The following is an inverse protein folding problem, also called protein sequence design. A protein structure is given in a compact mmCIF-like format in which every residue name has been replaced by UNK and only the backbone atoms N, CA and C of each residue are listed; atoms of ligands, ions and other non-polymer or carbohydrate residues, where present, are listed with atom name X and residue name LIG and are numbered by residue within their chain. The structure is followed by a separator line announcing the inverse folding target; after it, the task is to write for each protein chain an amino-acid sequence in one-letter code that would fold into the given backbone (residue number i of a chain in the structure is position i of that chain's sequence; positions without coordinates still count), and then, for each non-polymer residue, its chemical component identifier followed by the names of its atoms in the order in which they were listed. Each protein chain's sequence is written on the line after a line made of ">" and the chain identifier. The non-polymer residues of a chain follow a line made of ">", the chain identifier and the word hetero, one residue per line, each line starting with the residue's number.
data_IF_598853687483
#
_entry.id   IF_598853687483
#
_cell.length_a   1.000
_cell.length_b   1.000
_cell.length_c   1.000
_cell.angle_alpha   90.00
_cell.angle_beta   90.00
_cell.angle_gamma   90.00
#
_symmetry.space_group_name_H-M   'P 1'
#
loop_
_entity.id
_entity.type
_entity.pdbx_description
1 polymer ?
#
# COMPACT_ATOMS: atom_id res chain seq x y z
N UNK A 1 59.07 58.94 1.66
CA UNK A 1 58.19 59.29 0.87
C UNK A 1 56.84 58.93 1.27
N UNK A 2 55.57 59.56 1.79
CA UNK A 2 53.99 59.43 2.31
C UNK A 2 53.65 59.38 0.91
N UNK A 3 53.19 57.70 0.98
CA UNK A 3 51.81 58.15 -0.06
C UNK A 3 50.48 57.25 0.58
N UNK A 4 49.23 58.07 0.58
CA UNK A 4 48.04 58.13 1.67
C UNK A 4 47.34 56.78 0.97
N UNK A 5 46.75 56.65 2.16
CA UNK A 5 45.78 55.37 2.39
C UNK A 5 44.50 56.89 1.78
N UNK A 6 43.89 55.60 0.89
CA UNK A 6 42.08 56.06 0.52
C UNK A 6 41.34 55.10 0.99
N UNK A 7 40.82 55.25 1.73
CA UNK A 7 39.27 54.52 1.97
C UNK A 7 37.98 54.72 1.67
N UNK A 8 37.49 53.77 0.57
CA UNK A 8 36.45 53.95 -0.54
C UNK A 8 35.02 53.40 0.63
N UNK A 9 34.47 54.23 1.40
CA UNK A 9 33.24 53.32 2.23
C UNK A 9 32.28 53.66 1.38
N UNK A 10 31.40 52.66 0.49
CA UNK A 10 30.61 52.31 -0.27
C UNK A 10 29.24 51.99 1.16
N UNK A 11 28.55 53.43 1.54
CA UNK A 11 27.03 53.14 2.32
C UNK A 11 26.07 52.92 1.27
N UNK A 12 25.51 51.90 0.89
CA UNK A 12 24.39 51.40 0.24
C UNK A 12 22.93 51.40 1.59
N UNK A 13 22.44 52.66 1.49
CA UNK A 13 21.19 52.87 2.37
C UNK A 13 20.03 51.42 2.03
N UNK A 14 19.82 50.44 2.90
CA UNK A 14 18.86 49.78 2.47
C UNK A 14 18.06 50.11 3.03
N UNK A 15 17.18 50.72 1.96
CA UNK A 15 15.58 50.94 2.55
C UNK A 15 15.08 50.24 2.96
N UNK A 16 14.76 50.39 4.28
CA UNK A 16 13.70 49.09 5.07
C UNK A 16 12.25 49.34 4.64
N UNK A 17 11.62 49.07 3.27
CA UNK A 17 10.08 48.95 2.76
C UNK A 17 9.70 48.42 3.90
N UNK A 18 8.95 49.42 4.70
CA UNK A 18 7.81 48.08 6.04
C UNK A 18 6.53 47.71 4.86
N UNK A 19 6.68 46.37 4.65
CA UNK A 19 6.05 45.91 4.46
C UNK A 19 5.17 45.82 4.91
N UNK A 20 3.61 46.36 4.68
CA UNK A 20 2.33 46.42 5.11
C UNK A 20 1.87 45.20 5.81
N UNK A 21 1.56 45.34 7.13
CA UNK A 21 1.45 43.92 8.23
C UNK A 21 0.27 43.21 7.42
N UNK A 22 0.48 42.47 6.65
CA UNK A 22 -0.63 40.86 6.10
C UNK A 22 -1.00 40.43 7.16
N UNK A 23 -2.05 40.76 7.59
CA UNK A 23 -2.85 39.83 9.03
C UNK A 23 -2.31 38.66 8.85
N UNK A 24 -1.18 38.09 9.31
CA UNK A 24 -1.35 36.34 8.77
C UNK A 24 -2.60 35.80 9.75
N UNK A 25 -2.92 34.97 8.42
CA UNK A 25 -3.94 33.92 8.60
C UNK A 25 -3.72 32.97 10.21
N UNK A 26 -5.13 32.77 10.46
CA UNK A 26 -4.45 32.46 12.12
C UNK A 26 -4.07 30.97 11.46
N UNK A 27 -2.96 30.01 12.13
CA UNK A 27 -2.49 28.69 11.65
C UNK A 27 -3.63 27.94 11.48
N UNK A 28 -4.35 27.76 10.58
CA UNK A 28 -5.53 26.74 10.10
C UNK A 28 -4.54 24.56 10.67
N UNK A 29 -5.42 24.02 10.97
CA UNK A 29 -5.27 22.82 10.87
C UNK A 29 -6.18 22.05 9.37
N UNK A 30 -5.20 21.52 9.00
CA UNK A 30 -5.39 20.48 7.56
C UNK A 30 -5.22 19.47 7.75
N UNK A 31 -6.33 18.44 7.70
CA UNK A 31 -5.78 16.84 8.08
C UNK A 31 -6.37 15.98 6.53
N UNK A 32 -5.84 15.27 6.28
CA UNK A 32 -6.10 14.58 4.57
C UNK A 32 -5.13 12.97 4.94
N UNK A 33 -6.48 12.30 4.40
CA UNK A 33 -6.36 10.79 5.01
C UNK A 33 -5.70 9.70 3.76
N UNK A 34 -4.89 8.93 3.82
CA UNK A 34 -4.58 8.33 2.46
C UNK A 34 -4.36 6.91 2.60
N UNK A 35 -5.06 6.01 1.99
CA UNK A 35 -6.00 6.42 0.87
C UNK A 35 -7.32 6.79 1.56
N UNK A 36 -7.62 7.52 0.53
CA UNK A 36 -9.14 8.10 0.50
C UNK A 36 -10.07 6.80 0.82
N UNK A 37 -10.19 5.80 0.01
CA UNK A 37 -10.62 5.05 -0.31
C UNK A 37 -10.04 3.22 0.19
N UNK A 38 -10.78 2.54 0.93
CA UNK A 38 -9.89 1.32 1.26
C UNK A 38 -11.11 -0.25 1.18
N UNK A 39 -10.59 -0.70 0.39
CA UNK A 39 -11.47 -2.11 -0.20
C UNK A 39 -11.37 -3.29 1.39
N UNK A 40 -12.22 -3.32 2.10
CA UNK A 40 -11.63 -5.10 2.53
C UNK A 40 -11.79 -6.78 1.60
N UNK A 41 -12.65 -6.49 0.93
CA UNK A 41 -13.15 -7.45 -0.14
C UNK A 41 -13.76 -8.12 0.76
N UNK A 42 -14.21 -9.46 0.06
CA UNK A 42 -15.44 -10.50 1.05
C UNK A 42 -14.71 -10.64 1.94
N UNK A 43 -16.12 -10.86 3.43
CA UNK A 43 -15.60 -10.89 4.25
C UNK A 43 -16.69 -12.56 5.03
N UNK A 44 -16.14 -13.33 5.18
CA UNK A 44 -17.00 -14.36 6.34
C UNK A 44 -17.48 -13.64 7.66
N UNK A 45 -18.85 -14.24 8.33
CA UNK A 45 -19.48 -13.44 9.94
C UNK A 45 -18.16 -13.68 10.82
N UNK A 46 -17.91 -12.56 11.19
CA UNK A 46 -16.90 -12.67 12.53
C UNK A 46 -15.55 -12.77 12.18
N UNK A 47 -15.02 -12.70 10.56
CA UNK A 47 -13.79 -12.70 10.32
C UNK A 47 -13.18 -11.07 10.50
N UNK A 48 -11.61 -10.74 10.84
CA UNK A 48 -11.06 -9.78 11.33
C UNK A 48 -10.59 -9.48 9.81
N UNK A 49 -9.89 -8.11 9.83
CA UNK A 49 -9.15 -7.41 8.80
C UNK A 49 -8.27 -6.03 9.47
N UNK A 50 -7.10 -6.13 9.16
CA UNK A 50 -5.99 -5.02 9.90
C UNK A 50 -6.00 -3.89 8.70
N UNK A 51 -6.11 -3.30 9.09
CA UNK A 51 -5.64 -2.08 7.91
C UNK A 51 -4.61 -0.66 8.23
N UNK A 52 -4.27 -0.17 7.16
CA UNK A 52 -3.21 1.53 7.20
C UNK A 52 -3.56 2.28 6.53
N UNK A 53 -3.61 3.48 7.52
CA UNK A 53 -3.99 4.53 6.88
C UNK A 53 -3.45 5.61 7.45
N UNK A 54 -2.42 6.70 6.77
CA UNK A 54 -1.87 7.23 6.88
C UNK A 54 -2.62 8.93 6.56
N UNK A 55 -2.41 9.75 7.71
CA UNK A 55 -2.76 10.97 8.38
C UNK A 55 -1.55 11.86 7.85
N UNK A 56 -1.65 13.07 6.97
CA UNK A 56 -0.84 14.14 6.76
C UNK A 56 -1.61 15.05 7.20
N UNK A 57 -1.07 16.01 7.86
CA UNK A 57 -1.24 17.71 8.56
C UNK A 57 -0.45 18.36 7.44
N UNK A 58 -1.29 18.97 6.43
CA UNK A 58 -1.10 20.13 5.55
C UNK A 58 -1.22 21.53 6.29
N UNK A 59 -1.75 21.56 7.47
CA UNK A 59 -1.87 22.86 7.57
C UNK A 59 -0.64 23.61 8.72
N UNK A 60 -0.71 24.54 8.71
CA UNK A 60 0.17 25.36 9.54
C UNK A 60 -0.17 25.22 10.67
N UNK A 61 -0.63 24.82 11.67
CA UNK A 61 -0.82 24.44 13.43
C UNK A 61 -0.95 23.21 13.51
N UNK A 62 -0.13 22.60 14.39
CA UNK A 62 0.05 21.40 14.97
C UNK A 62 -1.60 20.53 15.01
N UNK A 63 -1.96 19.50 14.63
CA UNK A 63 -3.55 18.75 15.35
C UNK A 63 -2.85 17.79 16.37
N UNK A 64 -3.52 18.20 17.54
CA UNK A 64 -3.80 17.34 18.89
C UNK A 64 -4.81 16.70 18.98
N UNK A 65 -4.65 15.64 19.47
CA UNK A 65 -6.31 15.08 20.07
C UNK A 65 -6.92 14.44 18.63
N UNK A 66 -6.39 14.20 17.60
CA UNK A 66 -6.80 13.61 16.47
C UNK A 66 -7.52 12.70 16.85
N UNK A 67 -8.49 11.92 17.07
CA UNK A 67 -9.19 10.49 17.13
C UNK A 67 -10.04 10.26 15.32
N UNK A 68 -9.84 8.74 15.47
CA UNK A 68 -10.66 8.06 14.45
C UNK A 68 -11.57 7.22 15.16
N UNK A 69 -12.49 7.20 14.13
CA UNK A 69 -13.76 6.78 14.62
C UNK A 69 -14.85 5.96 13.37
N UNK A 70 -14.93 4.79 13.58
CA UNK A 70 -15.62 3.91 12.45
C UNK A 70 -16.38 3.00 13.12
N UNK A 71 -17.59 2.18 12.49
CA UNK A 71 -18.40 1.37 13.05
C UNK A 71 -17.41 0.13 12.62
N UNK A 72 -17.26 -0.59 13.55
CA UNK A 72 -16.63 -2.58 13.65
C UNK A 72 -15.13 -2.10 13.49
N UNK A 73 -14.48 -0.68 13.34
CA UNK A 73 -12.94 -0.74 13.70
C UNK A 73 -12.78 -0.14 15.08
N UNK A 74 -11.30 -0.91 15.80
CA UNK A 74 -10.31 -1.23 16.69
C UNK A 74 -9.31 -0.37 16.06
N UNK A 75 -8.61 0.98 16.51
CA UNK A 75 -7.50 1.78 16.14
C UNK A 75 -6.33 1.62 17.31
N UNK A 76 -5.43 1.39 16.68
CA UNK A 76 -4.09 0.98 18.16
C UNK A 76 -3.80 2.09 18.50
N UNK A 77 -4.24 3.84 17.94
CA UNK A 77 -3.62 4.84 18.66
C UNK A 77 -5.02 5.44 19.02
N UNK A 78 -5.11 5.99 19.94
CA UNK A 78 -6.15 7.21 20.39
C UNK A 78 -5.13 8.48 20.59
N UNK A 79 -6.09 9.59 20.32
CA UNK A 79 -5.45 11.03 20.32
C UNK A 79 -4.07 11.08 19.83
N UNK A 80 -3.94 11.37 18.38
CA UNK A 80 -2.65 11.44 17.42
C UNK A 80 -2.37 12.51 17.74
N UNK A 81 -1.35 13.24 18.09
CA UNK A 81 -0.80 14.73 17.50
C UNK A 81 0.09 14.25 16.52
N UNK A 82 -0.33 15.28 15.44
CA UNK A 82 0.35 15.12 14.11
C UNK A 82 1.03 16.35 14.13
N UNK A 83 2.02 17.14 13.90
CA UNK A 83 2.67 18.16 13.47
C UNK A 83 2.49 18.55 12.32
N UNK A 84 2.30 20.37 12.25
CA UNK A 84 2.36 20.30 10.98
C UNK A 84 3.50 20.20 10.11
N UNK A 85 2.86 20.32 8.71
CA UNK A 85 3.50 19.61 7.45
C UNK A 85 3.68 17.68 7.96
N UNK A 86 3.38 17.34 9.04
CA UNK A 86 3.90 15.86 9.61
C UNK A 86 3.04 14.63 8.86
N UNK A 87 3.27 13.75 8.62
CA UNK A 87 2.59 12.29 8.27
C UNK A 87 2.49 11.73 9.37
N UNK A 88 1.63 10.76 9.61
CA UNK A 88 1.78 9.54 10.55
C UNK A 88 0.90 8.49 10.33
N UNK A 89 1.18 7.17 10.71
CA UNK A 89 0.76 5.89 9.92
C UNK A 89 -0.47 5.54 11.44
N UNK A 90 -1.78 5.54 10.31
CA UNK A 90 -2.60 4.59 11.71
C UNK A 90 -3.04 3.28 11.43
N UNK A 91 -2.93 2.57 12.04
CA UNK A 91 -3.69 1.07 12.08
C UNK A 91 -4.84 0.79 12.83
N UNK A 92 -5.24 -0.14 11.96
CA UNK A 92 -6.81 0.19 12.26
C UNK A 92 -7.42 -1.46 12.10
N UNK A 93 -8.12 -2.06 13.02
CA UNK A 93 -8.79 -3.92 12.43
C UNK A 93 -10.02 -3.51 12.50
N UNK A 94 -10.90 -3.99 11.51
CA UNK A 94 -12.52 -4.13 11.01
C UNK A 94 -12.18 -5.67 11.99
N UNK A 95 -13.71 -5.54 12.51
CA UNK A 95 -14.11 -6.84 12.87
C UNK A 95 -15.87 -6.91 12.16
N UNK A 96 -16.17 -8.14 11.71
CA UNK A 96 -17.36 -8.21 10.74
C UNK A 96 -17.80 -8.81 11.68
N UNK A 97 -19.62 -8.33 11.30
CA UNK A 97 -20.63 -8.99 12.37
C UNK A 97 -20.43 -10.51 12.89
N UNK A 98 -20.46 -11.05 13.60
CA UNK A 98 -20.96 -12.53 14.07
C UNK A 98 -21.96 -13.08 13.39
N UNK A 99 -23.02 -12.67 13.49
CA UNK A 99 -24.33 -13.22 12.41
C UNK A 99 -24.29 -12.89 10.49
N UNK A 100 -24.17 -14.12 10.29
CA UNK A 100 -23.73 -13.68 9.10
C UNK A 100 -25.08 -13.37 8.26
N UNK A 101 -25.60 -12.55 6.90
CA UNK A 101 -26.47 -12.12 6.75
C UNK A 101 -26.83 -13.42 5.67
N UNK A 102 -28.44 -13.09 5.65
CA UNK A 102 -28.72 -13.74 4.18
C UNK A 102 -28.65 -14.12 3.02
N UNK A 103 -27.98 -13.15 2.40
CA UNK A 103 -27.77 -12.63 1.47
C UNK A 103 -26.30 -11.24 1.58
N UNK A 104 -25.25 -11.78 0.49
CA UNK A 104 -24.08 -10.63 0.59
C UNK A 104 -24.88 -9.33 1.08
N UNK A 105 -24.40 -8.98 1.41
CA UNK A 105 -24.16 -7.59 2.32
C UNK A 105 -23.49 -6.74 1.75
N UNK A 106 -23.46 -5.90 0.95
CA UNK A 106 -22.42 -4.70 0.82
C UNK A 106 -22.10 -3.89 1.79
N UNK A 107 -21.08 -4.05 2.40
CA UNK A 107 -20.35 -3.24 3.54
C UNK A 107 -19.79 -1.28 3.16
N UNK A 108 -20.89 -0.47 3.36
CA UNK A 108 -20.17 0.89 3.10
C UNK A 108 -19.82 1.68 4.54
N UNK A 109 -18.60 1.83 4.99
CA UNK A 109 -18.15 2.25 6.01
C UNK A 109 -17.52 3.48 6.07
N UNK A 110 -17.61 4.58 6.73
CA UNK A 110 -16.42 6.20 6.32
C UNK A 110 -15.88 5.84 7.72
N UNK A 111 -14.52 5.73 7.79
CA UNK A 111 -13.42 6.37 8.92
C UNK A 111 -13.44 7.78 8.91
N UNK A 112 -13.79 8.90 9.95
CA UNK A 112 -13.28 9.85 9.98
C UNK A 112 -12.61 10.10 11.32
N UNK A 113 -11.62 10.87 11.20
CA UNK A 113 -10.55 11.16 12.07
C UNK A 113 -10.27 12.97 11.48
N UNK A 114 -10.86 13.41 12.53
CA UNK A 114 -11.24 14.98 13.06
C UNK A 114 -11.77 14.89 11.46
N UNK A 115 -11.14 15.97 10.98
CA UNK A 115 -11.87 16.67 9.62
C UNK A 115 -11.38 15.66 8.37
N UNK A 116 -10.37 14.78 8.38
CA UNK A 116 -10.06 13.69 7.27
C UNK A 116 -11.22 12.73 7.45
N UNK A 117 -11.56 11.66 5.82
CA UNK A 117 -12.03 10.64 6.21
C UNK A 117 -11.38 10.10 4.88
N UNK A 118 -12.14 8.81 5.37
CA UNK A 118 -11.45 7.30 3.52
C UNK A 118 -12.90 6.46 3.98
N UNK A 119 -13.33 6.33 2.83
CA UNK A 119 -14.54 5.24 2.45
C UNK A 119 -13.80 3.80 2.54
N UNK A 120 -14.47 3.09 3.24
CA UNK A 120 -14.46 1.85 3.21
C UNK A 120 -15.51 0.91 2.81
N UNK A 121 -15.15 0.04 1.73
CA UNK A 121 -16.18 -0.72 1.35
C UNK A 121 -15.48 -2.24 1.42
N UNK A 122 -16.20 -3.48 0.95
CA UNK A 122 -16.63 -4.62 0.90
C UNK A 122 -17.99 -5.15 0.90
N UNK A 123 -17.67 -7.09 1.01
CA UNK A 123 -18.85 -7.35 1.13
C UNK A 123 -18.95 -8.36 2.18
N UNK A 124 -19.81 -8.57 2.86
CA UNK A 124 -20.06 -9.59 4.05
C UNK A 124 -20.90 -10.65 3.46
N UNK A 125 -20.37 -11.86 3.31
CA UNK A 125 -20.98 -13.08 2.52
C UNK A 125 -22.07 -13.47 3.00
N UNK A 126 -22.94 -13.81 2.43
CA UNK A 126 -24.26 -14.54 3.32
C UNK A 126 -23.71 -16.13 3.55
N UNK A 127 -25.22 -16.31 5.12
CA UNK A 127 -24.59 -17.78 4.99
C UNK A 127 -24.67 -18.72 3.84
N UNK A 128 -23.94 -19.66 3.41
CA UNK A 128 -23.87 -20.26 2.88
C UNK A 128 -24.45 -21.67 3.49
N UNK A 129 -25.72 -22.34 3.00
CA UNK A 129 -25.60 -23.38 3.80
C UNK A 129 -24.71 -24.54 3.21
N UNK A 130 -23.87 -25.18 4.00
CA UNK A 130 -22.74 -26.22 3.50
C UNK A 130 -23.19 -27.42 3.53
N UNK A 131 -23.25 -27.90 2.17
CA UNK A 131 -23.23 -28.94 2.39
C UNK A 131 -21.64 -29.47 2.86
N UNK A 132 -22.10 -30.20 3.73
CA UNK A 132 -20.84 -30.65 4.79
C UNK A 132 -19.35 -31.03 4.11
N UNK A 133 -18.44 -30.10 4.30
CA UNK A 133 -17.06 -30.89 4.57
C UNK A 133 -16.57 -30.57 5.85
N UNK A 134 -15.80 -31.50 6.33
CA UNK A 134 -15.81 -32.43 7.66
C UNK A 134 -15.22 -31.45 8.90
N UNK A 135 -15.41 -30.87 9.79
CA UNK A 135 -15.45 -29.39 10.48
C UNK A 135 -13.74 -29.78 11.21
N UNK A 136 -12.42 -29.49 11.25
CA UNK A 136 -11.55 -30.06 11.75
C UNK A 136 -12.02 -29.15 13.04
N UNK A 137 -11.75 -30.01 14.07
CA UNK A 137 -12.45 -29.42 15.85
C UNK A 137 -10.84 -28.51 15.84
N UNK A 138 -11.67 -27.49 17.12
CA UNK A 138 -10.37 -26.60 17.83
C UNK A 138 -9.09 -27.50 18.87
N UNK A 139 -8.24 -27.18 18.45
CA UNK A 139 -7.47 -27.28 19.77
C UNK A 139 -7.69 -26.11 20.45
N UNK A 140 -7.17 -26.42 22.41
CA UNK A 140 -7.09 -25.85 23.16
C UNK A 140 -6.14 -24.67 23.24
N UNK A 141 -6.39 -24.01 24.65
CA UNK A 141 -5.12 -22.39 24.33
C UNK A 141 -4.36 -23.13 25.68
N UNK A 142 -3.50 -23.11 25.73
CA UNK A 142 -2.88 -21.65 26.45
C UNK A 142 -0.96 -22.26 25.95
N UNK A 143 -0.27 -21.12 25.56
CA UNK A 143 1.07 -20.06 26.30
C UNK A 143 1.55 -19.21 25.22
N UNK A 144 2.18 -18.14 25.14
CA UNK A 144 2.79 -17.22 24.55
C UNK A 144 4.34 -16.99 24.42
N UNK A 145 4.93 -16.56 23.95
CA UNK A 145 5.24 -16.87 22.39
C UNK A 145 7.22 -17.23 22.09
N UNK A 146 7.38 -18.16 20.87
CA UNK A 146 8.59 -18.18 20.40
C UNK A 146 8.39 -18.49 18.49
N UNK A 147 9.29 -17.46 18.18
CA UNK A 147 8.83 -17.17 16.94
C UNK A 147 8.63 -17.93 15.59
N UNK A 148 7.20 -18.14 15.07
CA UNK A 148 7.47 -19.20 14.05
C UNK A 148 6.07 -18.81 12.69
N UNK A 149 6.09 -18.52 11.65
CA UNK A 149 5.44 -18.65 10.59
C UNK A 149 3.96 -18.66 10.46
N UNK A 150 3.21 -17.90 9.08
CA UNK A 150 1.80 -17.63 9.03
C UNK A 150 1.65 -18.88 8.37
N UNK A 151 0.24 -19.42 8.47
CA UNK A 151 -0.35 -20.57 7.83
C UNK A 151 -1.25 -19.90 6.21
N UNK A 152 -1.37 -20.79 5.59
CA UNK A 152 -1.96 -20.34 3.93
C UNK A 152 -3.68 -20.91 3.99
N UNK A 153 -4.18 -19.76 3.48
CA UNK A 153 -5.79 -20.40 3.03
C UNK A 153 -6.01 -19.54 1.36
N UNK A 154 -6.77 -20.05 0.82
CA UNK A 154 -6.74 -19.88 -0.70
C UNK A 154 -7.81 -18.82 -1.00
N UNK A 155 -8.00 -18.50 -2.94
CA UNK A 155 -7.55 -17.50 -3.72
C UNK A 155 -9.02 -17.62 -4.57
N UNK A 156 -9.49 -16.66 -4.44
CA UNK A 156 -10.67 -16.26 -5.41
C UNK A 156 -9.97 -15.14 -6.40
N UNK A 157 -10.15 -15.00 -7.93
CA UNK A 157 -9.52 -14.60 -9.10
C UNK A 157 -9.80 -12.74 -8.63
N UNK A 158 -8.60 -11.93 -9.46
CA UNK A 158 -9.09 -11.29 -10.14
C UNK A 158 -9.54 -9.67 -9.41
N UNK A 159 -8.60 -8.97 -8.86
CA UNK A 159 -9.31 -8.20 -7.76
C UNK A 159 -8.83 -6.47 -9.18
N UNK A 160 -9.22 -5.35 -8.89
CA UNK A 160 -8.88 -4.27 -10.02
C UNK A 160 -7.44 -3.29 -9.93
N UNK A 161 -7.05 -2.92 -10.72
CA UNK A 161 -5.98 -2.35 -10.90
C UNK A 161 -5.74 -1.44 -10.04
N UNK A 162 -4.38 -0.99 -9.85
CA UNK A 162 -3.95 0.46 -9.16
C UNK A 162 -3.46 1.42 -9.95
N UNK A 163 -4.04 3.05 -9.61
CA UNK A 163 -2.74 3.79 -10.65
C UNK A 163 -1.68 4.20 -9.99
N UNK A 164 -1.06 4.47 -11.52
CA UNK A 164 0.12 4.45 -10.93
C UNK A 164 1.10 5.18 -10.56
N UNK A 165 0.46 6.43 -9.99
CA UNK A 165 0.66 7.45 -8.80
C UNK A 165 0.92 6.59 -7.32
N UNK A 166 -0.22 5.80 -7.35
CA UNK A 166 -0.34 5.24 -6.27
C UNK A 166 0.79 3.44 -6.13
N UNK A 167 1.71 3.61 -6.76
CA UNK A 167 2.58 2.71 -6.81
C UNK A 167 2.85 2.12 -5.79
N UNK A 168 3.14 0.85 -5.32
CA UNK A 168 2.93 0.30 -3.62
C UNK A 168 4.67 -0.12 -3.83
N UNK A 169 5.09 0.05 -2.48
CA UNK A 169 6.60 0.10 -2.25
C UNK A 169 7.21 -1.42 -2.05
N UNK A 170 6.15 -2.12 -1.81
CA UNK A 170 6.51 -4.06 -1.57
C UNK A 170 5.11 -4.46 -1.74
N UNK A 171 4.93 -5.17 -2.89
CA UNK A 171 4.27 -6.18 -2.76
C UNK A 171 4.48 -7.87 -2.43
N UNK A 172 3.19 -8.86 -2.61
CA UNK A 172 3.66 -9.86 -1.97
C UNK A 172 3.56 -11.02 -3.17
N UNK A 173 3.52 -10.94 -4.25
CA UNK A 173 3.46 -11.95 -5.36
C UNK A 173 2.86 -13.76 -5.03
N UNK A 174 1.18 -13.43 -4.91
CA UNK A 174 0.73 -14.60 -4.07
C UNK A 174 -0.43 -15.42 -5.60
N UNK A 175 -0.83 -14.60 -5.69
CA UNK A 175 -1.90 -14.55 -7.22
C UNK A 175 -1.43 -16.14 -8.33
N UNK A 176 -0.40 -16.31 -7.95
CA UNK A 176 -0.74 -17.55 -8.95
C UNK A 176 0.51 -18.81 -8.28
N UNK A 177 0.31 -18.55 -7.13
CA UNK A 177 1.30 -19.74 -6.06
C UNK A 177 0.43 -20.78 -6.25
N UNK A 178 1.23 -21.78 -6.16
CA UNK A 178 0.87 -23.33 -6.32
C UNK A 178 1.80 -24.21 -4.64
N UNK A 179 2.92 -24.62 -5.09
CA UNK A 179 3.79 -25.21 -4.37
C UNK A 179 4.63 -24.27 -3.28
N UNK A 180 4.84 -23.39 -3.93
CA UNK A 180 6.54 -22.85 -3.48
C UNK A 180 5.59 -21.22 -2.79
N UNK A 181 6.29 -20.87 -1.83
CA UNK A 181 6.42 -20.02 -1.00
C UNK A 181 5.69 -18.56 -2.61
N UNK A 182 5.07 -17.10 -1.53
CA UNK A 182 4.72 -16.39 -1.99
C UNK A 182 6.15 -15.51 -1.89
N UNK A 183 6.09 -14.43 -3.20
CA UNK A 183 7.39 -14.02 -3.61
C UNK A 183 7.06 -12.65 -3.21
N UNK A 184 7.97 -11.82 -2.12
CA UNK A 184 8.04 -11.03 -1.43
C UNK A 184 8.92 -9.59 -3.00
N UNK A 185 7.66 -9.18 -3.08
CA UNK A 185 8.70 -7.72 -4.57
C UNK A 185 8.58 -6.37 -3.87
N UNK A 186 10.14 -6.22 -3.95
CA UNK A 186 10.25 -4.68 -3.65
C UNK A 186 9.92 -3.33 -5.07
N UNK A 187 8.59 -3.20 -5.00
CA UNK A 187 8.64 -2.21 -6.42
C UNK A 187 9.12 -1.19 -6.35
N UNK A 188 9.50 -0.22 -5.21
CA UNK A 188 10.38 0.82 -5.22
C UNK A 188 12.29 0.72 -5.15
N UNK A 189 12.59 -0.47 -5.06
CA UNK A 189 13.68 -1.09 -5.01
C UNK A 189 13.95 -1.33 -6.61
N UNK A 190 13.34 -1.59 -7.71
CA UNK A 190 13.33 -1.65 -8.56
C UNK A 190 13.33 -0.77 -9.77
N UNK A 191 12.62 0.47 -8.99
CA UNK A 191 11.97 1.37 -9.60
C UNK A 191 13.12 2.62 -9.67
N UNK A 192 13.32 3.02 -8.13
CA UNK A 192 14.25 3.88 -7.42
C UNK A 192 15.73 3.45 -7.28
N UNK A 193 16.16 2.46 -7.41
CA UNK A 193 17.50 1.65 -7.51
C UNK A 193 17.74 1.34 -8.88
N UNK A 194 17.34 0.15 -8.92
CA UNK A 194 16.95 -0.15 -10.15
C UNK A 194 17.31 0.60 -11.58
N UNK A 195 16.45 1.61 -11.60
CA UNK A 195 16.29 2.64 -12.63
C UNK A 195 15.47 2.04 -13.31
N UNK A 196 14.01 1.25 -13.31
CA UNK A 196 13.81 0.05 -14.21
C UNK A 196 12.49 1.16 -14.83
N UNK A 197 12.54 0.98 -16.16
CA UNK A 197 11.43 1.72 -16.83
C UNK A 197 9.67 1.15 -16.18
N UNK A 198 8.91 1.74 -16.31
CA UNK A 198 7.36 1.06 -16.12
C UNK A 198 6.65 0.34 -17.11
N UNK A 199 6.87 0.80 -18.07
CA UNK A 199 6.90 -0.51 -19.21
C UNK A 199 7.76 -2.07 -19.56
N UNK A 200 8.41 -2.04 -18.76
CA UNK A 200 9.41 -3.16 -18.76
C UNK A 200 8.60 -4.17 -17.65
N UNK A 201 8.00 -4.28 -16.85
CA UNK A 201 7.06 -4.72 -16.00
C UNK A 201 6.10 -4.91 -16.26
N UNK A 202 5.54 -3.91 -16.95
CA UNK A 202 3.79 -3.58 -17.08
C UNK A 202 4.01 -3.46 -19.10
N UNK A 203 4.37 -3.97 -19.68
CA UNK A 203 4.87 -4.10 -21.26
C UNK A 203 3.42 -4.08 -22.29
N UNK A 204 2.32 -4.25 -21.30
CA UNK A 204 0.93 -3.89 -22.26
C UNK A 204 0.71 -2.41 -22.13
N UNK A 205 1.46 -1.32 -21.04
CA UNK A 205 1.34 -0.39 -21.02
C UNK A 205 2.37 0.18 -21.28
N UNK A 206 2.64 0.60 -22.80
CA UNK A 206 4.02 1.45 -22.71
C UNK A 206 3.73 3.03 -22.65
N UNK A 207 4.67 3.75 -22.43
CA UNK A 207 4.97 4.89 -21.63
C UNK A 207 4.24 5.29 -20.36
N UNK A 208 3.90 4.03 -19.73
CA UNK A 208 3.48 4.28 -18.16
C UNK A 208 4.37 4.95 -17.15
N UNK A 209 4.10 6.49 -16.72
CA UNK A 209 4.34 7.33 -16.07
C UNK A 209 4.31 7.62 -14.38
N UNK A 210 5.41 7.23 -13.81
CA UNK A 210 5.31 7.33 -12.22
C UNK A 210 4.08 8.71 -12.13
N UNK A 211 3.49 8.85 -10.52
CA UNK A 211 2.90 9.87 -10.76
C UNK A 211 1.34 10.31 -12.07
N UNK A 212 1.16 9.32 -12.47
CA UNK A 212 -0.08 9.14 -13.52
C UNK A 212 -1.09 8.14 -13.18
N UNK A 213 -2.75 8.84 -13.50
CA UNK A 213 -3.49 8.59 -13.06
C UNK A 213 -4.07 7.14 -13.50
N UNK A 214 -2.99 6.65 -14.65
CA UNK A 214 -3.42 5.41 -15.28
C UNK A 214 -3.62 4.50 -14.55
N UNK A 215 -4.50 3.67 -14.99
CA UNK A 215 -4.75 1.91 -14.01
C UNK A 215 -3.83 1.21 -14.28
N UNK A 216 -3.20 0.59 -13.85
CA UNK A 216 -2.40 -0.78 -13.82
C UNK A 216 -2.85 -1.81 -13.14
N UNK A 217 -2.63 -2.85 -14.33
CA UNK A 217 -3.00 -3.84 -13.53
C UNK A 217 -2.14 -4.76 -13.26
N UNK A 218 -2.93 -6.03 -12.66
CA UNK A 218 -1.61 -6.84 -12.13
C UNK A 218 -1.59 -7.84 -13.49
N UNK A 219 -0.27 -8.87 -13.19
CA UNK A 219 -0.36 -9.61 -14.36
C UNK A 219 -1.25 -11.20 -13.99
N UNK A 220 -1.60 -11.31 -13.05
CA UNK A 220 -2.64 -12.48 -12.90
C UNK A 220 -3.90 -12.11 -13.46
N UNK A 221 -4.41 -10.97 -13.75
CA UNK A 221 -5.74 -10.39 -14.69
C UNK A 221 -5.93 -10.61 -16.02
N UNK A 222 -4.23 -11.27 -16.81
CA UNK A 222 -4.24 -11.82 -17.90
C UNK A 222 -3.81 -13.06 -18.09
N UNK A 223 -2.53 -13.23 -16.98
CA UNK A 223 -1.60 -14.54 -17.52
C UNK A 223 -2.36 -15.26 -15.99
N UNK A 224 -3.67 -15.46 -15.29
CA UNK A 224 -3.70 -16.26 -14.47
C UNK A 224 -4.97 -17.87 -15.42
N UNK A 225 -5.38 -17.14 -16.01
CA UNK A 225 -6.43 -18.37 -16.93
C UNK A 225 -6.37 -17.47 -18.48
N UNK A 226 -5.47 -17.82 -18.81
CA UNK A 226 -5.26 -17.06 -20.34
C UNK A 226 -6.48 -17.32 -21.17
N UNK A 227 -7.28 -16.92 -22.61
CA UNK A 227 -7.92 -17.33 -23.60
C UNK A 227 -7.33 -17.38 -24.40
N UNK A 228 -6.21 -16.57 -24.58
CA UNK A 228 -5.21 -16.29 -26.03
C UNK A 228 -3.89 -16.92 -25.79
N UNK A 229 -3.27 -16.84 -26.61
CA UNK A 229 -1.72 -17.00 -26.62
C UNK A 229 -0.94 -16.70 -25.56
N UNK A 230 -1.58 -16.02 -24.96
CA UNK A 230 -0.34 -15.51 -23.17
C UNK A 230 -0.17 -16.53 -22.41
N UNK A 231 1.31 -16.13 -21.92
CA UNK A 231 1.68 -17.56 -21.41
C UNK A 231 0.82 -17.73 -19.92
N UNK A 232 0.37 -18.58 -19.53
CA UNK A 232 0.03 -18.93 -17.88
C UNK A 232 1.02 -18.54 -16.89
N UNK A 233 0.80 -18.03 -15.25
CA UNK A 233 1.39 -17.81 -14.60
C UNK A 233 1.23 -18.95 -13.50
N UNK A 234 0.19 -19.69 -14.23
CA UNK A 234 0.40 -21.43 -13.51
C UNK A 234 1.63 -22.43 -13.81
N UNK A 235 2.11 -21.95 -14.76
CA UNK A 235 3.11 -22.45 -15.86
C UNK A 235 4.24 -22.69 -14.48
N UNK A 236 5.19 -24.19 -14.07
CA UNK A 236 6.21 -24.26 -13.46
C UNK A 236 7.17 -24.02 -14.10
N UNK A 237 7.38 -23.69 -15.43
CA UNK A 237 8.85 -23.25 -16.23
C UNK A 237 9.21 -21.96 -16.24
N UNK A 238 10.49 -21.73 -16.06
CA UNK A 238 11.43 -20.74 -15.90
C UNK A 238 11.23 -19.92 -16.96
N UNK A 239 11.11 -20.40 -17.99
CA UNK A 239 10.67 -20.00 -19.97
C UNK A 239 9.43 -19.76 -19.93
N UNK A 240 8.68 -20.29 -19.58
CA UNK A 240 7.20 -20.12 -19.75
C UNK A 240 6.31 -19.81 -19.10
N UNK A 241 6.78 -19.25 -17.56
CA UNK A 241 6.01 -18.52 -16.73
C UNK A 241 6.47 -17.08 -16.87
N UNK A 242 5.45 -16.12 -17.16
CA UNK A 242 5.88 -14.52 -17.62
C UNK A 242 6.13 -14.24 -16.09
N UNK A 243 6.16 -14.76 -14.67
CA UNK A 243 6.80 -14.03 -13.61
C UNK A 243 8.08 -14.41 -14.00
N UNK A 244 8.78 -15.97 -14.17
CA UNK A 244 10.01 -16.12 -13.72
C UNK A 244 10.85 -15.54 -15.64
N UNK A 245 10.36 -15.31 -16.74
CA UNK A 245 10.48 -14.78 -17.95
C UNK A 245 11.10 -13.31 -17.20
N UNK A 246 10.23 -12.60 -16.47
CA UNK A 246 10.78 -11.05 -16.46
C UNK A 246 11.67 -11.37 -15.28
N UNK A 247 11.53 -11.61 -14.30
CA UNK A 247 12.21 -11.19 -13.29
C UNK A 247 13.71 -12.42 -13.21
N UNK A 248 13.88 -13.53 -13.66
CA UNK A 248 14.83 -14.46 -14.04
C UNK A 248 15.43 -13.65 -15.46
N UNK A 249 15.09 -13.52 -16.40
CA UNK A 249 15.63 -12.97 -17.63
C UNK A 249 16.54 -11.25 -17.42
N UNK A 250 15.58 -10.34 -16.34
CA UNK A 250 16.46 -9.57 -16.03
C UNK A 250 17.70 -9.84 -15.12
N UNK A 251 17.02 -10.50 -13.77
CA UNK A 251 18.56 -10.95 -12.98
C UNK A 251 19.50 -11.36 -13.63
N UNK A 252 19.29 -12.52 -14.06
CA UNK A 252 20.24 -13.41 -15.09
C UNK A 252 21.37 -12.34 -16.32
N UNK A 253 20.99 -11.42 -17.14
CA UNK A 253 20.50 -10.48 -17.88
C UNK A 253 21.68 -9.16 -17.22
N UNK A 254 21.45 -8.85 -16.00
CA UNK A 254 22.43 -7.73 -15.38
C UNK A 254 23.31 -8.75 -14.25
N UNK A 255 23.43 -9.48 -14.40
CA UNK A 255 24.14 -10.77 -13.58
C UNK A 255 24.49 -9.50 -12.41
N UNK A 256 23.80 -9.51 -11.12
CA UNK A 256 24.04 -8.60 -10.24
C UNK A 256 23.83 -10.01 -9.02
N UNK A 257 25.23 -9.79 -7.91
CA UNK A 257 24.81 -10.55 -7.10
C UNK A 257 23.66 -10.58 -5.86
N UNK A 258 23.07 -9.44 -5.90
CA UNK A 258 22.35 -9.05 -4.89
C UNK A 258 20.95 -9.90 -5.49
N UNK A 259 20.82 -10.01 -6.66
CA UNK A 259 19.58 -10.00 -7.57
C UNK A 259 19.41 -11.85 -8.02
N UNK A 260 18.19 -12.16 -6.76
CA UNK A 260 18.12 -13.69 -6.82
C UNK A 260 18.06 -14.20 -8.51
N UNK A 261 18.21 -15.27 -8.20
CA UNK A 261 18.23 -16.27 -9.92
C UNK A 261 18.32 -17.26 -9.58
N UNK A 262 18.17 -18.60 -8.18
CA UNK A 262 17.79 -19.35 -7.82
C UNK A 262 16.47 -19.45 -7.03
N UNK A 263 15.58 -20.13 -7.37
CA UNK A 263 14.25 -20.55 -7.22
C UNK A 263 13.91 -20.41 -5.40
N UNK A 264 15.35 -21.15 -4.24
CA UNK A 264 14.98 -20.22 -3.07
C UNK A 264 15.19 -19.13 -2.23
N UNK A 265 16.02 -18.40 -3.14
CA UNK A 265 16.03 -17.30 -2.75
C UNK A 265 15.16 -16.24 -3.08
N UNK A 266 14.23 -16.54 -4.39
CA UNK A 266 12.91 -15.85 -4.81
C UNK A 266 11.63 -16.38 -4.04
N UNK A 267 11.71 -17.72 -3.77
CA UNK A 267 10.11 -18.56 -3.01
C UNK A 267 11.32 -18.66 -1.41
N UNK A 268 11.59 -17.68 -0.71
CA UNK A 268 11.78 -17.92 0.82
C UNK A 268 10.65 -18.66 1.54
N UNK A 269 10.87 -19.74 2.41
CA UNK A 269 9.84 -20.16 3.10
C UNK A 269 10.14 -20.30 4.30
#
# INVERSE_FOLDING_TARGET
>A
MRLTFELVLVALVSSALAAPSARAAAPKVVLAATPAQLDLGALEAGAKRQVSIALANQGAAAATKVTCKATGFTFDKKNLTIAAGAKETLAATYTAAKKAPAKDKPLKVKITCGTASVAVQGVLLAKIAAKSAPAVAAPPAEKPPEAAKPPETAKPAGAPGVKAKNAPDKILLDDCRDKKAAVPFGHKHHISEGKIACDTCHPTQKGLKAGSDAVVKKCAACHLNPTDKAPSCKEKSSSKNPYHIRCLGCHKEKNDPKAPTKCADCHKS
#
